data_IF_351230564879
#
_entry.id   IF_351230564879
#
_cell.length_a   1.000
_cell.length_b   1.000
_cell.length_c   1.000
_cell.angle_alpha   90.00
_cell.angle_beta   90.00
_cell.angle_gamma   90.00
#
_symmetry.space_group_name_H-M   'P 1'
#
loop_
_entity.id
_entity.type
_entity.pdbx_description
1 polymer ?
#
# COMPACT_ATOMS: atom_id res chain seq x y z
N UNK A 1 23.86 13.79 -12.51
CA UNK A 1 23.71 13.48 -13.90
C UNK A 1 22.61 12.94 -14.26
N UNK A 2 22.05 13.29 -15.53
CA UNK A 2 20.87 12.55 -15.97
C UNK A 2 21.45 10.93 -15.98
N UNK A 3 20.29 10.01 -15.75
CA UNK A 3 20.80 8.53 -15.66
C UNK A 3 20.65 8.10 -17.42
N UNK A 4 21.28 7.21 -17.54
CA UNK A 4 21.28 7.02 -19.11
C UNK A 4 20.09 6.95 -20.07
N UNK A 5 18.76 6.48 -19.39
CA UNK A 5 17.09 6.53 -19.51
C UNK A 5 16.06 7.05 -18.19
N UNK A 6 15.47 7.37 -18.67
CA UNK A 6 14.21 7.70 -17.50
C UNK A 6 13.84 6.64 -17.04
N UNK A 7 13.34 6.24 -15.44
CA UNK A 7 12.95 5.66 -15.02
C UNK A 7 11.23 5.30 -15.44
N UNK A 8 11.00 4.11 -15.65
CA UNK A 8 9.55 3.52 -16.59
C UNK A 8 8.45 4.64 -15.50
N UNK A 9 6.96 4.80 -16.02
CA UNK A 9 6.18 5.44 -15.83
C UNK A 9 6.44 6.99 -15.24
N UNK A 10 7.57 7.16 -14.40
CA UNK A 10 8.16 8.68 -14.22
C UNK A 10 7.68 9.59 -15.19
N UNK A 11 6.63 10.82 -14.91
CA UNK A 11 7.14 11.70 -15.56
C UNK A 11 8.30 12.81 -15.65
N UNK A 12 8.64 13.31 -16.68
CA UNK A 12 9.77 14.41 -16.50
C UNK A 12 10.05 15.81 -16.20
N UNK A 13 10.95 16.41 -15.99
CA UNK A 13 11.77 15.88 -15.36
C UNK A 13 11.86 14.72 -14.37
N UNK A 14 13.03 13.51 -14.31
CA UNK A 14 12.98 12.94 -13.25
C UNK A 14 14.38 13.20 -12.55
N UNK A 15 14.78 13.37 -11.26
CA UNK A 15 15.94 13.19 -10.35
C UNK A 15 16.17 12.10 -10.16
N UNK A 16 17.67 11.60 -10.00
CA UNK A 16 17.99 10.28 -9.72
C UNK A 16 19.01 10.09 -8.56
N UNK A 17 19.18 9.27 -8.21
CA UNK A 17 20.64 9.03 -7.51
C UNK A 17 21.74 8.28 -7.60
N UNK A 18 22.50 9.00 -8.32
CA UNK A 18 23.75 8.33 -8.71
C UNK A 18 25.17 7.88 -7.94
N UNK A 19 25.54 6.62 -8.12
CA UNK A 19 26.45 5.94 -7.18
C UNK A 19 27.76 5.67 -7.95
N UNK A 20 28.55 6.51 -8.16
CA UNK A 20 29.88 5.88 -8.93
C UNK A 20 30.56 4.68 -8.27
N UNK A 21 30.50 3.44 -8.24
CA UNK A 21 31.55 2.18 -7.77
C UNK A 21 32.38 2.06 -7.93
N UNK A 22 33.37 1.36 -7.97
CA UNK A 22 34.69 0.82 -8.01
C UNK A 22 34.86 -0.34 -7.40
N UNK A 23 34.65 -1.65 -8.17
CA UNK A 23 34.30 -2.51 -7.03
C UNK A 23 34.93 -4.17 -7.87
N UNK A 24 35.87 -4.38 -7.12
CA UNK A 24 37.14 -5.63 -7.72
C UNK A 24 36.48 -6.95 -6.71
N UNK A 25 36.85 -8.20 -7.06
CA UNK A 25 36.55 -9.64 -6.26
C UNK A 25 37.40 -9.34 -4.59
N UNK A 26 36.11 -9.21 -4.01
CA UNK A 26 36.13 -9.40 -2.45
C UNK A 26 35.70 -8.36 -1.71
N UNK A 27 35.81 -7.24 -2.97
CA UNK A 27 35.29 -5.92 -2.25
C UNK A 27 33.96 -5.39 -2.08
N UNK A 28 33.53 -4.14 -1.06
CA UNK A 28 32.39 -3.99 -1.22
C UNK A 28 32.65 -2.14 -1.08
N UNK A 29 30.91 -1.58 -1.81
CA UNK A 29 30.88 0.04 -2.07
C UNK A 29 29.78 0.30 -1.75
N UNK A 30 28.99 1.21 -1.48
CA UNK A 30 27.60 1.91 -1.13
C UNK A 30 27.56 3.16 -0.24
N UNK A 31 26.47 3.49 -0.26
CA UNK A 31 25.85 4.39 0.80
C UNK A 31 25.23 3.99 1.67
N UNK A 32 24.74 4.73 2.67
CA UNK A 32 23.92 4.38 3.92
C UNK A 32 23.10 6.02 4.14
N UNK A 33 21.88 5.76 4.09
CA UNK A 33 20.92 6.83 4.49
C UNK A 33 20.71 6.70 6.17
N UNK A 34 20.94 7.06 7.21
CA UNK A 34 20.68 6.67 8.07
C UNK A 34 19.72 8.45 8.14
N UNK A 35 18.07 7.62 8.92
CA UNK A 35 17.31 8.96 8.94
C UNK A 35 18.09 9.87 10.07
N UNK A 36 17.66 10.98 10.15
CA UNK A 36 17.86 11.91 10.89
C UNK A 36 17.00 13.05 11.68
N UNK A 37 17.26 13.92 12.84
CA UNK A 37 16.83 14.90 12.77
C UNK A 37 16.91 16.17 11.68
N UNK A 38 16.60 17.40 11.84
CA UNK A 38 16.23 18.89 10.87
C UNK A 38 17.32 18.96 10.56
N UNK A 39 18.49 19.10 11.87
CA UNK A 39 19.92 19.45 12.01
C UNK A 39 20.87 18.32 11.49
N UNK A 40 20.20 17.11 11.32
CA UNK A 40 21.12 16.55 10.71
C UNK A 40 22.91 16.05 11.73
N UNK A 41 22.08 15.90 12.77
CA UNK A 41 23.47 15.51 13.75
C UNK A 41 22.57 14.64 14.94
N UNK A 42 21.43 14.20 14.95
CA UNK A 42 21.08 13.05 15.69
C UNK A 42 20.14 12.00 14.72
N UNK A 43 20.24 10.59 15.12
CA UNK A 43 19.39 10.07 14.25
C UNK A 43 17.97 9.57 14.48
N UNK A 44 17.04 9.46 14.09
CA UNK A 44 15.93 9.40 14.49
C UNK A 44 14.92 8.36 13.54
N UNK A 45 14.44 7.34 14.71
CA UNK A 45 13.78 5.65 14.01
C UNK A 45 12.42 6.19 13.13
N UNK A 46 11.78 5.45 12.48
CA UNK A 46 10.86 5.24 11.94
C UNK A 46 10.44 3.77 12.26
N UNK A 47 9.16 3.79 12.68
CA UNK A 47 8.19 2.46 12.66
C UNK A 47 8.02 2.01 11.73
N UNK A 48 8.24 1.15 11.29
CA UNK A 48 7.97 0.00 9.52
C UNK A 48 7.68 -0.94 10.06
N UNK A 49 6.98 -1.45 11.37
CA UNK A 49 6.20 -2.93 11.04
C UNK A 49 5.02 -3.10 10.98
N UNK A 50 4.30 -1.82 10.33
CA UNK A 50 2.80 -2.20 9.69
C UNK A 50 3.17 -2.37 8.06
N UNK A 51 4.69 -2.14 7.43
CA UNK A 51 5.12 -2.87 6.22
C UNK A 51 5.23 -4.44 6.18
N UNK A 52 5.35 -4.21 4.73
CA UNK A 52 5.36 -5.81 4.37
C UNK A 52 6.20 -5.87 3.64
N UNK A 53 6.98 -4.79 3.09
CA UNK A 53 8.71 -4.89 2.51
C UNK A 53 9.35 -3.61 2.14
N UNK A 54 9.80 -3.68 1.17
CA UNK A 54 10.64 -2.78 0.58
C UNK A 54 10.60 -2.48 -0.79
N UNK A 55 10.96 -1.14 -1.24
CA UNK A 55 10.62 -1.08 -2.79
C UNK A 55 11.77 -0.19 -3.30
N UNK A 56 11.91 -0.49 -4.48
CA UNK A 56 13.07 0.40 -5.27
C UNK A 56 13.39 0.46 -6.64
N UNK A 57 13.13 1.39 -7.30
CA UNK A 57 14.01 1.38 -8.68
C UNK A 57 15.57 1.22 -8.41
N UNK A 58 15.79 0.21 -9.28
CA UNK A 58 17.44 -0.03 -9.36
C UNK A 58 17.62 -0.16 -10.84
N UNK A 59 19.47 0.57 -11.40
CA UNK A 59 19.46 0.68 -12.54
C UNK A 59 20.82 -0.35 -12.26
N UNK A 60 20.53 -1.89 -13.15
CA UNK A 60 21.64 -2.63 -12.99
C UNK A 60 22.67 -2.74 -14.40
N UNK A 61 23.29 -3.29 -14.36
CA UNK A 61 24.93 -2.74 -15.52
C UNK A 61 24.90 -4.56 -15.89
N UNK A 62 24.56 -5.38 -15.46
CA UNK A 62 24.73 -6.96 -15.87
C UNK A 62 25.99 -7.55 -15.53
N UNK A 63 27.02 -6.84 -14.60
CA UNK A 63 28.21 -7.23 -14.03
C UNK A 63 28.86 -8.40 -13.74
N UNK A 64 27.32 -9.49 -13.35
CA UNK A 64 27.21 -10.69 -12.49
C UNK A 64 27.93 -10.68 -11.10
N UNK A 65 27.85 -9.35 -10.83
CA UNK A 65 27.99 -9.69 -9.40
C UNK A 65 26.88 -9.32 -8.54
N UNK A 66 26.73 -8.84 -7.16
CA UNK A 66 25.88 -9.11 -6.57
C UNK A 66 25.30 -7.10 -5.75
N UNK A 67 24.48 -6.83 -5.70
CA UNK A 67 24.07 -5.53 -4.98
C UNK A 67 23.37 -6.22 -4.23
N UNK A 68 22.64 -5.40 -2.74
CA UNK A 68 22.85 -5.66 -1.80
C UNK A 68 21.55 -4.52 -1.48
N UNK A 69 20.43 -4.98 -1.00
CA UNK A 69 19.90 -3.57 0.48
C UNK A 69 19.76 -3.98 2.05
N UNK A 70 20.42 -3.06 2.48
CA UNK A 70 20.47 -3.19 3.59
C UNK A 70 19.51 -2.19 4.40
N UNK A 71 18.54 -3.16 5.54
CA UNK A 71 18.09 -2.22 6.51
C UNK A 71 18.56 -2.14 7.91
N UNK A 72 18.67 -1.03 8.58
CA UNK A 72 19.00 -0.61 10.13
C UNK A 72 17.94 -0.95 10.53
N UNK A 73 17.82 -1.83 11.12
CA UNK A 73 17.04 -1.78 12.10
C UNK A 73 17.10 -0.85 13.63
N UNK A 74 16.81 -1.70 14.98
CA UNK A 74 16.85 -1.26 15.97
C UNK A 74 18.39 -0.65 16.34
N UNK A 75 18.61 -0.05 18.15
CA UNK A 75 20.19 0.05 18.37
C UNK A 75 19.89 -0.32 20.05
N UNK A 76 21.67 -0.65 20.54
CA UNK A 76 21.03 -0.58 21.75
C UNK A 76 20.64 0.65 22.67
N UNK A 77 20.11 0.54 23.40
CA UNK A 77 19.16 1.45 23.90
C UNK A 77 20.48 2.96 25.05
N UNK A 78 20.07 3.58 24.20
CA UNK A 78 21.27 4.90 24.48
C UNK A 78 22.82 4.85 23.84
N UNK A 79 22.88 3.74 22.52
CA UNK A 79 23.81 4.10 21.94
C UNK A 79 24.08 4.87 21.52
N UNK A 80 25.66 5.32 21.44
CA UNK A 80 26.21 6.86 20.73
C UNK A 80 27.35 6.03 19.85
N UNK A 81 27.05 4.62 19.08
CA UNK A 81 28.01 4.62 18.09
C UNK A 81 26.93 3.44 16.73
N UNK A 82 27.16 3.49 15.42
CA UNK A 82 26.48 2.23 14.82
C UNK A 82 26.36 1.02 15.27
N UNK A 83 25.54 0.64 15.74
CA UNK A 83 25.36 -0.54 16.27
C UNK A 83 23.88 -0.94 15.53
N UNK A 84 23.43 -0.30 15.11
CA UNK A 84 22.38 -0.53 14.07
C UNK A 84 22.52 -2.07 13.85
N UNK A 85 21.23 -2.84 13.88
CA UNK A 85 21.12 -4.60 13.75
C UNK A 85 20.79 -4.32 11.81
N UNK A 86 21.65 -5.09 10.99
CA UNK A 86 21.56 -4.76 9.82
C UNK A 86 20.69 -6.24 9.44
N UNK A 87 19.56 -5.92 8.53
CA UNK A 87 18.99 -6.76 7.81
C UNK A 87 19.19 -6.90 6.24
N UNK A 88 20.00 -7.66 5.18
CA UNK A 88 20.19 -7.53 4.48
C UNK A 88 19.94 -8.42 3.08
N UNK A 89 19.22 -8.18 1.66
CA UNK A 89 18.68 -9.00 0.59
C UNK A 89 19.57 -8.76 -0.26
N UNK A 90 19.65 -9.75 -0.83
CA UNK A 90 21.19 -9.38 -2.15
C UNK A 90 20.46 -10.11 -3.84
N UNK A 91 20.46 -8.80 -4.15
CA UNK A 91 19.95 -8.89 -5.66
C UNK A 91 21.15 -8.67 -6.72
N UNK A 92 21.56 -10.14 -7.40
CA UNK A 92 22.43 -10.55 -8.26
C UNK A 92 22.06 -9.43 -9.83
N UNK A 93 23.56 -8.61 -9.91
CA UNK A 93 23.23 -8.16 -10.93
C UNK A 93 23.17 -8.31 -12.50
N UNK A 94 22.57 -9.12 -12.99
CA UNK A 94 22.02 -9.97 -13.93
C UNK A 94 21.19 -9.32 -14.81
N UNK A 95 20.97 -7.96 -14.77
CA UNK A 95 20.25 -7.33 -15.26
C UNK A 95 20.43 -5.94 -15.97
N UNK A 96 19.87 -5.19 -17.07
CA UNK A 96 20.57 -4.10 -17.61
C UNK A 96 19.61 -3.21 -17.50
N UNK A 97 19.59 -1.73 -16.63
CA UNK A 97 18.23 -1.09 -16.92
C UNK A 97 17.94 -1.28 -16.11
N UNK A 98 17.10 -0.29 -15.99
CA UNK A 98 15.58 0.49 -14.85
C UNK A 98 15.12 -1.09 -14.60
N UNK A 99 15.10 -1.72 -13.22
CA UNK A 99 14.13 -2.63 -13.07
C UNK A 99 13.56 -2.11 -11.33
N UNK A 100 11.96 -2.05 -11.25
CA UNK A 100 11.69 -2.27 -10.36
C UNK A 100 11.40 -3.79 -8.81
N UNK A 101 12.26 -3.53 -8.41
CA UNK A 101 12.50 -4.61 -6.69
C UNK A 101 10.91 -4.23 -5.54
N UNK A 102 10.23 -5.11 -5.86
CA UNK A 102 9.39 -5.77 -4.44
C UNK A 102 10.00 -6.52 -3.63
N UNK A 103 10.43 -6.12 -2.29
CA UNK A 103 11.66 -6.93 -1.33
C UNK A 103 10.93 -7.12 -0.34
N UNK A 104 10.05 -8.24 -0.29
CA UNK A 104 9.28 -8.58 1.23
C UNK A 104 10.14 -8.96 2.61
N UNK A 105 9.81 -8.20 3.52
CA UNK A 105 10.53 -8.75 4.95
C UNK A 105 10.92 -10.25 4.89
N UNK A 106 10.43 -11.38 4.37
CA UNK A 106 10.58 -12.34 4.51
C UNK A 106 12.09 -12.57 3.37
N UNK A 107 12.54 -11.92 2.69
CA UNK A 107 13.81 -12.14 2.12
C UNK A 107 14.91 -11.84 2.55
N UNK A 108 14.67 -10.83 3.75
CA UNK A 108 15.94 -10.04 4.50
C UNK A 108 16.37 -11.27 5.44
N UNK A 109 18.05 -11.15 5.63
CA UNK A 109 18.64 -12.10 6.12
C UNK A 109 19.26 -11.05 7.25
N UNK A 110 20.05 -11.66 8.57
CA UNK A 110 20.44 -10.57 9.62
C UNK A 110 22.06 -10.52 8.87
N UNK A 111 22.19 -9.50 8.89
CA UNK A 111 24.14 -9.77 8.13
C UNK A 111 24.96 -9.08 9.25
N UNK A 112 25.14 -9.58 10.17
CA UNK A 112 26.57 -9.71 11.01
C UNK A 112 27.90 -8.74 10.74
N UNK A 113 27.93 -7.73 10.91
CA UNK A 113 28.88 -6.80 10.74
C UNK A 113 29.69 -6.39 11.84
N UNK A 114 29.61 -7.35 12.71
CA UNK A 114 30.32 -6.49 14.12
C UNK A 114 30.62 -5.81 14.85
N UNK A 115 29.57 -4.78 14.43
CA UNK A 115 29.07 -3.90 15.26
C UNK A 115 27.87 -4.00 16.60
N UNK A 116 28.07 -5.18 17.22
CA UNK A 116 27.58 -5.14 18.12
C UNK A 116 25.91 -4.69 18.54
N UNK A 117 25.36 -4.94 17.53
CA UNK A 117 24.21 -5.02 17.57
C UNK A 117 23.40 -6.21 18.31
N UNK A 118 21.47 -5.31 18.65
CA UNK A 118 21.11 -5.73 19.91
C UNK A 118 20.67 -7.62 19.44
N UNK A 119 20.67 -7.89 18.28
CA UNK A 119 20.63 -9.34 17.89
C UNK A 119 19.02 -9.84 17.98
N UNK A 120 18.08 -9.52 18.53
CA UNK A 120 17.22 -9.51 18.40
C UNK A 120 15.50 -10.21 17.43
N UNK A 121 15.89 -10.04 16.69
CA UNK A 121 15.19 -10.20 15.57
C UNK A 121 15.10 -9.01 13.79
N UNK A 122 14.44 -9.09 13.15
CA UNK A 122 14.39 -8.03 12.41
C UNK A 122 12.34 -7.37 12.77
N UNK A 123 12.51 -6.14 13.62
CA UNK A 123 11.93 -5.60 14.40
C UNK A 123 10.61 -4.97 13.98
N UNK A 124 11.52 -3.76 12.72
CA UNK A 124 11.02 -3.10 12.31
C UNK A 124 10.42 -1.63 13.13
N UNK A 125 10.15 -1.93 14.58
CA UNK A 125 9.58 -0.69 15.13
C UNK A 125 10.25 0.57 15.81
N UNK A 126 11.87 0.44 15.21
CA UNK A 126 12.91 1.75 15.24
C UNK A 126 14.02 1.29 14.20
N UNK A 127 13.66 1.31 13.31
CA UNK A 127 14.22 1.62 12.06
C UNK A 127 15.00 3.12 11.90
N UNK A 128 16.15 2.95 11.68
CA UNK A 128 17.55 4.00 11.44
C UNK A 128 17.97 4.67 10.16
N UNK A 129 17.24 3.66 9.39
CA UNK A 129 17.70 3.85 7.93
C UNK A 129 17.66 2.71 7.09
N UNK A 130 18.50 3.16 5.79
CA UNK A 130 18.74 1.99 4.62
C UNK A 130 19.68 2.01 4.49
N UNK A 131 20.53 1.26 3.13
CA UNK A 131 21.77 1.04 2.83
C UNK A 131 21.37 0.56 1.70
N UNK A 132 22.46 0.78 0.26
CA UNK A 132 22.41 0.07 -1.02
C UNK A 132 23.83 0.28 -1.39
N UNK A 133 24.01 -0.90 -1.91
CA UNK A 133 25.56 -1.09 -2.59
C UNK A 133 26.02 -2.48 -3.45
N UNK A 134 27.28 -2.71 -3.26
CA UNK A 134 27.67 -3.98 -4.34
C UNK A 134 28.75 -4.43 -3.73
N UNK A 135 28.86 -5.62 -3.56
CA UNK A 135 29.76 -7.18 -2.95
C UNK A 135 30.29 -7.81 -4.44
N UNK A 136 31.57 -7.63 -4.60
CA UNK A 136 32.35 -7.97 -5.93
C UNK A 136 32.93 -9.45 -5.51
N UNK A 137 31.23 -10.70 -5.47
CA UNK A 137 31.65 -11.86 -5.92
C UNK A 137 32.67 -12.28 -7.04
N UNK A 138 32.68 -11.29 -8.50
CA UNK A 138 33.08 -11.18 -8.89
C UNK A 138 33.48 -9.78 -9.69
N UNK A 139 34.60 -9.64 -10.57
CA UNK A 139 35.48 -8.33 -10.99
C UNK A 139 34.33 -7.29 -11.57
N UNK A 140 33.42 -6.28 -10.73
CA UNK A 140 32.25 -5.35 -11.08
C UNK A 140 33.19 -4.40 -12.02
N UNK A 141 34.68 -3.93 -12.07
CA UNK A 141 34.98 -2.76 -12.39
C UNK A 141 34.47 -1.58 -11.99
N UNK A 142 34.94 -0.39 -12.63
CA UNK A 142 33.86 0.83 -12.43
C UNK A 142 32.50 0.87 -12.95
N UNK A 143 31.77 1.35 -12.31
CA UNK A 143 30.08 1.42 -12.90
C UNK A 143 29.16 2.62 -11.91
N UNK A 144 28.33 3.17 -12.66
CA UNK A 144 27.46 3.91 -12.37
C UNK A 144 26.37 3.00 -11.94
N UNK A 145 25.79 3.06 -10.76
CA UNK A 145 24.24 2.65 -10.32
C UNK A 145 23.37 3.76 -10.22
N UNK A 146 22.14 3.94 -10.36
CA UNK A 146 21.17 4.53 -10.07
C UNK A 146 19.90 4.16 -9.09
N UNK A 147 19.67 4.71 -8.45
CA UNK A 147 18.49 4.68 -7.62
C UNK A 147 17.91 5.47 -7.57
N UNK A 148 16.24 5.42 -7.64
CA UNK A 148 15.22 5.92 -7.32
C UNK A 148 13.91 5.68 -6.61
N UNK A 149 12.86 6.23 -6.18
CA UNK A 149 11.79 5.76 -5.96
C UNK A 149 11.80 4.80 -4.42
N UNK A 150 12.68 5.17 -3.64
CA UNK A 150 12.42 4.38 -2.40
C UNK A 150 11.52 4.04 -1.80
N UNK A 151 10.31 3.20 -1.14
CA UNK A 151 9.61 2.96 -0.43
C UNK A 151 9.17 1.95 0.81
N UNK A 152 8.41 2.13 0.95
CA UNK A 152 7.83 0.83 1.88
C UNK A 152 6.51 0.04 1.40
N UNK A 153 6.46 -0.84 1.08
CA UNK A 153 5.13 -1.61 0.80
C UNK A 153 4.38 -1.58 1.61
N UNK A 154 3.20 -1.54 1.40
CA UNK A 154 1.84 -1.73 2.30
C UNK A 154 1.08 -3.23 1.68
N UNK A 155 0.52 -3.54 2.42
CA UNK A 155 -0.24 -5.19 2.53
C UNK A 155 -1.49 -4.97 1.89
N UNK A 156 -1.74 -4.96 0.05
CA UNK A 156 -2.91 -4.80 -0.20
C UNK A 156 -3.64 -6.56 0.12
N UNK A 157 -5.04 -6.23 0.58
CA UNK A 157 -5.69 -7.32 -0.03
C UNK A 157 -7.02 -7.39 -0.49
N UNK A 158 -7.66 -8.02 -1.68
CA UNK A 158 -8.48 -7.63 -2.17
C UNK A 158 -9.90 -8.29 -1.43
N UNK A 159 -10.64 -6.88 -1.28
CA UNK A 159 -11.91 -7.86 -1.13
C UNK A 159 -12.87 -7.66 -1.62
N UNK A 160 -13.22 -6.75 -2.57
CA UNK A 160 -14.23 -7.49 -3.94
C UNK A 160 -13.50 -6.73 -5.39
N UNK A 161 -13.35 -7.36 -6.16
CA UNK A 161 -12.84 -7.62 -7.44
C UNK A 161 -13.38 -7.69 -8.57
N UNK A 162 -14.90 -8.07 -7.95
CA UNK A 162 -16.41 -7.91 -9.18
C UNK A 162 -16.45 -9.22 -10.48
N UNK A 163 -15.14 -9.64 -10.52
CA UNK A 163 -14.67 -10.23 -11.44
C UNK A 163 -15.56 -12.09 -11.65
N UNK A 164 -16.31 -12.11 -10.19
CA UNK A 164 -16.96 -13.40 -10.20
C UNK A 164 -18.68 -13.00 -11.07
N UNK A 165 -18.78 -11.43 -10.82
CA UNK A 165 -20.48 -10.96 -11.82
C UNK A 165 -21.37 -11.42 -10.47
N UNK A 166 -20.94 -11.53 -9.66
CA UNK A 166 -21.97 -11.66 -8.34
C UNK A 166 -22.55 -10.65 -7.32
N UNK A 167 -23.35 -10.31 -6.82
CA UNK A 167 -23.97 -9.76 -6.16
C UNK A 167 -24.72 -9.99 -5.05
N UNK A 168 -24.45 -10.88 -4.30
CA UNK A 168 -25.00 -11.89 -3.67
C UNK A 168 -26.00 -11.33 -2.46
N UNK A 169 -27.36 -10.97 -1.91
CA UNK A 169 -27.82 -9.63 -1.16
C UNK A 169 -29.27 -10.98 -0.44
N UNK A 170 -29.06 -10.41 0.74
CA UNK A 170 -29.88 -11.82 1.76
C UNK A 170 -30.26 -10.56 2.82
N UNK A 171 -30.77 -11.69 4.20
CA UNK A 171 -31.10 -10.86 5.19
C UNK A 171 -31.15 -11.99 6.24
N UNK A 172 -30.65 -11.40 6.87
CA UNK A 172 -30.34 -12.47 8.52
C UNK A 172 -32.01 -12.41 9.52
N UNK A 173 -31.55 -13.63 10.28
CA UNK A 173 -32.76 -13.91 11.48
C UNK A 173 -33.67 -12.66 11.71
N UNK A 174 -32.72 -12.03 12.17
CA UNK A 174 -33.36 -10.64 12.58
C UNK A 174 -34.16 -9.41 11.62
N UNK A 175 -33.73 -9.76 10.62
CA UNK A 175 -34.40 -8.82 9.19
C UNK A 175 -33.26 -7.74 8.72
N UNK A 176 -32.28 -7.95 9.20
CA UNK A 176 -31.15 -7.05 8.90
C UNK A 176 -30.31 -7.57 7.28
N UNK A 177 -30.03 -6.57 6.50
CA UNK A 177 -29.46 -6.75 4.93
C UNK A 177 -27.80 -7.70 5.24
N UNK A 178 -27.71 -8.35 4.87
CA UNK A 178 -26.55 -8.83 4.18
C UNK A 178 -25.99 -9.08 2.71
N UNK A 179 -24.53 -9.01 2.56
CA UNK A 179 -24.31 -9.51 0.64
C UNK A 179 -24.28 -7.60 0.49
N UNK A 180 -24.69 -7.09 -0.18
CA UNK A 180 -24.75 -6.27 -1.42
C UNK A 180 -25.93 -5.70 -0.66
N UNK A 181 -26.48 -4.73 -0.67
CA UNK A 181 -27.19 -4.08 0.11
C UNK A 181 -27.42 -2.60 -0.31
N UNK A 182 -28.67 -2.32 -1.10
CA UNK A 182 -28.98 -0.81 -1.75
C UNK A 182 -29.93 -0.39 -1.05
N UNK A 183 -29.11 1.15 -0.54
CA UNK A 183 -30.63 2.12 0.31
C UNK A 183 -30.58 3.71 -0.85
N UNK A 184 -31.53 4.38 -0.28
CA UNK A 184 -31.47 5.45 -0.49
C UNK A 184 -32.45 6.98 -0.27
N UNK A 185 -32.53 7.99 0.01
CA UNK A 185 -33.08 9.03 0.36
C UNK A 185 -34.62 8.53 -0.63
N UNK A 186 -35.46 9.50 0.27
CA UNK A 186 -36.68 9.56 -0.26
C UNK A 186 -36.78 10.21 -1.88
N UNK A 187 -37.26 9.89 -3.14
CA UNK A 187 -37.14 10.66 -4.21
C UNK A 187 -35.70 10.26 -4.92
N UNK A 188 -34.75 9.52 -4.58
CA UNK A 188 -34.01 8.88 -5.09
C UNK A 188 -33.27 7.14 -5.35
N UNK A 189 -32.80 7.41 -6.37
CA UNK A 189 -32.73 5.88 -6.70
C UNK A 189 -31.45 5.37 -6.86
N UNK A 190 -31.33 4.11 -6.62
CA UNK A 190 -29.76 3.31 -6.91
C UNK A 190 -30.04 1.88 -7.87
N UNK A 191 -29.63 1.35 -7.98
CA UNK A 191 -29.23 0.71 -8.60
C UNK A 191 -27.50 -0.04 -9.00
N UNK A 192 -27.65 -1.59 -8.59
CA UNK A 192 -25.92 -1.59 -8.73
C UNK A 192 -26.13 -3.02 -9.58
N UNK A 193 -24.80 -3.16 -10.58
CA UNK A 193 -25.02 -4.09 -11.45
C UNK A 193 -23.12 -4.46 -11.75
N UNK A 194 -22.42 -5.80 -11.84
CA UNK A 194 -21.33 -5.83 -12.58
C UNK A 194 -21.16 -5.39 -13.86
N UNK A 195 -20.24 -5.33 -14.79
CA UNK A 195 -19.91 -5.10 -15.92
C UNK A 195 -18.56 -5.14 -16.30
N UNK A 196 -17.98 -6.28 -17.21
CA UNK A 196 -16.94 -5.77 -18.07
C UNK A 196 -16.74 -5.07 -18.68
N UNK A 197 -17.35 -4.35 -19.50
CA UNK A 197 -16.97 -3.07 -20.43
C UNK A 197 -17.62 -2.04 -19.27
N UNK A 198 -16.95 -1.59 -18.89
CA UNK A 198 -16.18 0.02 -18.63
C UNK A 198 -16.55 1.18 -19.37
N UNK A 199 -17.03 2.36 -19.09
CA UNK A 199 -16.56 3.63 -19.70
C UNK A 199 -15.35 3.41 -20.53
N UNK A 200 -14.24 3.03 -19.48
CA UNK A 200 -12.72 3.17 -19.74
C UNK A 200 -12.15 1.69 -19.10
N UNK A 201 -11.29 0.84 -19.75
CA UNK A 201 -10.39 -0.19 -18.78
C UNK A 201 -9.70 0.44 -17.68
N UNK A 202 -9.70 -0.28 -16.18
CA UNK A 202 -9.16 0.17 -15.13
C UNK A 202 -7.27 0.60 -15.44
N UNK A 203 -6.98 1.27 -15.07
CA UNK A 203 -5.52 1.20 -15.40
C UNK A 203 -4.75 0.17 -14.81
N UNK A 204 -4.29 -0.35 -15.40
CA UNK A 204 -3.01 -0.95 -14.57
C UNK A 204 -3.56 -2.60 -14.06
N UNK A 205 -4.64 -3.06 -14.73
CA UNK A 205 -5.46 -3.94 -14.30
C UNK A 205 -5.50 -4.55 -15.71
N UNK A 206 -6.15 -6.08 -15.66
CA UNK A 206 -5.69 -6.84 -16.95
C UNK A 206 -7.02 -6.61 -17.33
N UNK A 207 -7.49 -6.98 -18.88
CA UNK A 207 -8.47 -6.52 -19.56
C UNK A 207 -9.10 -8.41 -20.11
N UNK A 208 -10.26 -8.54 -20.18
CA UNK A 208 -11.14 -7.87 -19.22
C UNK A 208 -11.25 -7.38 -17.87
N UNK A 209 -11.73 -6.92 -17.08
CA UNK A 209 -11.90 -6.49 -15.94
C UNK A 209 -13.51 -6.06 -15.15
N UNK A 210 -14.08 -7.23 -14.42
CA UNK A 210 -15.25 -6.71 -14.30
C UNK A 210 -15.27 -5.68 -13.42
N UNK A 211 -16.01 -4.70 -12.99
CA UNK A 211 -16.17 -3.72 -12.68
C UNK A 211 -18.02 -3.65 -11.64
N UNK A 212 -18.01 -3.02 -10.57
CA UNK A 212 -19.50 -2.31 -10.08
C UNK A 212 -19.95 -1.04 -11.01
N UNK A 213 -21.36 -1.44 -11.32
CA UNK A 213 -21.63 0.05 -11.93
C UNK A 213 -22.60 0.33 -10.59
N UNK A 214 -22.78 1.90 -10.34
CA UNK A 214 -23.80 2.07 -9.65
C UNK A 214 -24.57 2.77 -10.61
N UNK A 215 -25.85 2.56 -10.97
CA UNK A 215 -26.55 4.13 -11.65
C UNK A 215 -27.85 4.26 -10.38
N UNK A 216 -27.09 5.65 -10.07
CA UNK A 216 -27.82 6.72 -9.20
C UNK A 216 -28.42 7.98 -9.87
N UNK A 217 -29.58 8.10 -9.13
CA UNK A 217 -30.65 9.61 -9.58
C UNK A 217 -30.49 9.74 -8.28
N UNK A 218 -29.90 11.33 -7.78
CA UNK A 218 -29.81 11.71 -6.74
C UNK A 218 -29.70 13.41 -6.94
N UNK A 219 -30.96 14.14 -6.51
CA UNK A 219 -30.77 15.44 -6.23
C UNK A 219 -30.54 16.71 -5.21
N UNK A 220 -30.27 17.32 -5.18
CA UNK A 220 -29.75 18.45 -3.84
C UNK A 220 -30.45 17.96 -2.13
N UNK A 221 -29.42 17.57 -1.89
CA UNK A 221 -29.79 17.44 -0.38
C UNK A 221 -30.18 15.69 -0.01
N UNK A 222 -30.18 14.94 -1.22
CA UNK A 222 -30.14 13.24 -1.08
C UNK A 222 -29.03 12.48 -0.99
N UNK A 223 -29.16 11.61 -1.18
CA UNK A 223 -28.11 10.49 -0.66
C UNK A 223 -29.13 9.14 -0.89
N UNK A 224 -28.11 8.44 -1.92
CA UNK A 224 -28.38 6.72 -2.46
C UNK A 224 -26.61 6.14 -2.39
N UNK A 225 -26.76 5.56 -2.06
CA UNK A 225 -25.49 3.92 -1.94
C UNK A 225 -25.92 2.11 -1.72
N UNK A 226 -24.73 1.98 -1.76
CA UNK A 226 -25.21 0.22 -1.16
C UNK A 226 -23.95 -0.10 -0.05
N UNK A 227 -24.73 -0.76 0.62
CA UNK A 227 -23.62 -1.44 1.61
C UNK A 227 -22.84 -2.85 1.19
N UNK A 228 -22.19 -3.19 1.16
CA UNK A 228 -21.57 -4.93 1.59
C UNK A 228 -21.33 -4.93 2.97
N UNK A 229 -22.46 -5.74 3.69
CA UNK A 229 -22.57 -6.30 4.55
C UNK A 229 -21.87 -7.47 4.22
N UNK A 230 -20.58 -7.59 5.02
CA UNK A 230 -20.05 -9.33 4.80
C UNK A 230 -20.74 -10.85 5.59
N UNK A 231 -20.86 -11.51 4.71
CA UNK A 231 -21.95 -12.57 4.70
C UNK A 231 -21.33 -13.83 5.02
N UNK A 232 -21.81 -14.89 5.22
CA UNK A 232 -21.85 -16.33 4.99
C UNK A 232 -22.32 -16.81 3.74
N UNK A 233 -21.69 -17.75 3.19
CA UNK A 233 -21.93 -18.54 1.77
C UNK A 233 -23.57 -18.70 1.70
N UNK A 234 -24.45 -18.49 2.75
CA UNK A 234 -25.73 -18.89 2.83
C UNK A 234 -26.85 -17.17 2.82
N UNK A 235 -25.85 -16.46 2.75
CA UNK A 235 -26.32 -14.57 2.43
C UNK A 235 -27.42 -14.47 3.82
N UNK A 236 -27.19 -15.15 4.91
CA UNK A 236 -28.28 -14.86 5.71
C UNK A 236 -27.42 -14.61 7.53
N UNK A 237 -26.01 -14.48 7.40
CA UNK A 237 -25.75 -13.90 8.83
C UNK A 237 -24.49 -13.01 8.47
N UNK A 238 -24.11 -12.05 9.20
CA UNK A 238 -23.03 -10.84 9.42
C UNK A 238 -22.24 -11.85 9.70
N UNK A 239 -21.26 -12.16 8.40
CA UNK A 239 -19.57 -12.35 9.19
C UNK A 239 -18.31 -11.04 8.96
N UNK A 240 -18.13 -10.72 10.35
CA UNK A 240 -17.18 -9.99 10.30
C UNK A 240 -15.79 -9.78 9.87
N UNK A 241 -14.54 -9.43 9.22
CA UNK A 241 -13.23 -9.80 9.00
C UNK A 241 -12.51 -8.42 9.85
N UNK A 242 -11.42 -8.77 10.18
CA UNK A 242 -10.26 -8.40 11.00
C UNK A 242 -9.70 -7.67 10.16
N UNK A 243 -9.61 -6.13 10.11
CA UNK A 243 -8.59 -5.37 9.13
C UNK A 243 -7.50 -4.58 10.33
N UNK A 244 -7.17 -5.16 11.58
CA UNK A 244 -6.45 -4.66 12.36
C UNK A 244 -4.99 -4.39 11.84
N UNK A 245 -4.67 -5.81 10.95
CA UNK A 245 -3.47 -5.16 10.52
C UNK A 245 -3.23 -4.47 9.15
N UNK A 246 -3.88 -3.82 8.58
CA UNK A 246 -3.79 -2.89 7.78
C UNK A 246 -3.93 -1.35 7.97
N UNK A 247 -3.79 -0.65 7.30
CA UNK A 247 -3.27 0.84 7.65
C UNK A 247 -4.49 1.78 7.15
N UNK A 248 -5.48 1.28 6.14
CA UNK A 248 -6.39 1.94 5.34
C UNK A 248 -7.25 0.88 4.47
N UNK A 249 -7.64 2.00 3.41
CA UNK A 249 -8.67 1.43 2.29
C UNK A 249 -8.40 1.84 1.04
N UNK A 250 -8.24 0.78 -0.13
CA UNK A 250 -7.76 1.78 -1.34
C UNK A 250 -8.83 1.47 -2.32
N UNK A 251 -9.15 1.85 -3.27
CA UNK A 251 -10.01 1.32 -4.57
C UNK A 251 -9.84 2.34 -5.46
N UNK A 252 -10.38 1.51 -7.11
CA UNK A 252 -10.34 2.50 -7.98
C UNK A 252 -11.75 3.36 -8.14
N UNK A 253 -12.00 4.38 -8.51
CA UNK A 253 -13.40 4.97 -8.76
C UNK A 253 -13.17 5.67 -9.99
N UNK A 254 -14.05 5.54 -10.78
CA UNK A 254 -14.78 6.10 -12.11
C UNK A 254 -15.54 7.54 -11.80
N UNK A 255 -14.81 8.59 -11.91
CA UNK A 255 -15.57 9.96 -12.06
C UNK A 255 -16.06 10.55 -13.05
N UNK A 256 -17.22 10.92 -12.78
CA UNK A 256 -18.20 11.50 -13.56
C UNK A 256 -18.18 13.18 -13.69
N UNK A 257 -16.89 13.74 -12.41
CA UNK A 257 -16.99 15.12 -12.52
C UNK A 257 -18.47 16.14 -12.22
N UNK A 258 -19.28 15.46 -11.53
CA UNK A 258 -20.54 15.83 -11.58
C UNK A 258 -20.46 16.94 -10.17
N UNK A 259 -19.65 17.76 -9.79
CA UNK A 259 -19.50 18.62 -8.57
C UNK A 259 -19.67 18.03 -7.42
N UNK A 260 -20.59 16.92 -7.23
CA UNK A 260 -21.38 16.55 -5.93
C UNK A 260 -20.24 16.14 -5.12
N UNK A 261 -20.56 15.23 -4.19
CA UNK A 261 -19.52 14.46 -3.22
C UNK A 261 -20.46 12.78 -3.06
N UNK A 262 -19.03 12.07 -3.67
CA UNK A 262 -19.25 10.71 -3.24
C UNK A 262 -18.75 10.38 -1.72
N UNK A 263 -18.82 9.29 -1.15
CA UNK A 263 -18.39 8.73 0.23
C UNK A 263 -18.24 7.49 -0.02
N UNK A 264 -17.79 7.20 1.26
CA UNK A 264 -17.22 6.02 1.68
C UNK A 264 -17.86 5.97 3.26
N UNK A 265 -18.18 4.54 3.24
CA UNK A 265 -18.22 4.58 5.08
C UNK A 265 -17.58 3.47 5.33
N UNK A 266 -16.58 3.04 5.96
CA UNK A 266 -16.44 1.54 7.11
C UNK A 266 -17.66 1.30 8.16
N UNK A 267 -17.86 0.17 8.06
CA UNK A 267 -19.13 -0.36 9.44
C UNK A 267 -17.96 -1.25 10.12
N UNK A 268 -17.90 -0.84 11.42
CA UNK A 268 -17.07 -1.38 12.03
C UNK A 268 -17.53 -1.24 13.88
N UNK A 269 -16.88 -2.01 14.80
CA UNK A 269 -17.84 -2.32 16.07
C UNK A 269 -18.96 -2.97 16.22
N UNK A 270 -19.78 -3.46 15.20
CA UNK A 270 -21.18 -4.28 15.80
C UNK A 270 -21.06 -4.38 16.98
N UNK A 271 -22.08 -4.43 17.91
CA UNK A 271 -22.07 -5.30 19.16
C UNK A 271 -22.11 -6.55 19.07
N UNK A 272 -21.28 -7.79 19.82
CA UNK A 272 -21.31 -8.77 20.06
C UNK A 272 -22.70 -9.25 20.47
N UNK A 273 -23.74 -10.32 19.33
CA UNK A 273 -24.94 -10.83 19.34
C UNK A 273 -26.42 -9.37 19.18
N UNK A 274 -25.85 -8.65 19.01
CA UNK A 274 -26.61 -7.05 18.40
C UNK A 274 -27.53 -7.90 17.42
N UNK A 275 -28.88 -7.75 17.55
CA UNK A 275 -29.86 -8.27 16.37
C UNK A 275 -30.70 -6.65 15.67
N UNK A 276 -29.81 -5.64 16.04
CA UNK A 276 -29.98 -4.95 14.86
C UNK A 276 -28.54 -4.33 14.41
N UNK A 277 -28.55 -3.73 13.86
CA UNK A 277 -27.70 -2.66 12.37
C UNK A 277 -27.10 -1.80 13.81
N UNK A 278 -26.35 -1.53 15.14
CA UNK A 278 -25.33 -0.67 15.79
C UNK A 278 -23.85 -0.42 15.32
N UNK A 279 -23.46 -1.29 13.97
CA UNK A 279 -22.28 -1.01 13.77
C UNK A 279 -22.03 0.63 13.53
N UNK A 280 -20.53 1.17 14.70
CA UNK A 280 -20.64 2.23 13.75
C UNK A 280 -20.21 2.69 12.46
N UNK A 281 -20.13 3.95 11.91
CA UNK A 281 -20.02 4.62 10.72
C UNK A 281 -19.01 5.07 10.63
N UNK A 282 -17.81 5.19 9.72
CA UNK A 282 -16.97 5.57 9.32
C UNK A 282 -16.85 6.44 8.21
N UNK A 283 -16.16 7.33 8.04
CA UNK A 283 -16.67 8.09 6.58
C UNK A 283 -16.37 8.92 6.31
N UNK A 284 -15.61 9.33 5.07
CA UNK A 284 -15.09 9.71 4.28
C UNK A 284 -15.88 10.62 3.11
N UNK A 285 -15.54 11.55 2.66
CA UNK A 285 -16.13 12.30 1.74
C UNK A 285 -15.00 12.38 0.78
N UNK A 286 -15.38 12.32 -0.68
CA UNK A 286 -15.10 12.35 -2.18
C UNK A 286 -15.31 12.88 -3.05
N UNK A 287 -14.44 14.59 -3.14
CA UNK A 287 -15.19 15.24 -4.41
C UNK A 287 -15.11 14.67 -5.42
N UNK A 288 -16.41 14.83 -6.07
CA UNK A 288 -16.16 14.39 -8.16
C UNK A 288 -16.45 15.55 -8.65
N UNK A 289 -15.03 15.87 -8.69
CA UNK A 289 -14.28 17.15 -9.28
C UNK A 289 -13.82 16.32 -10.40
N UNK A 290 -13.45 15.07 -10.62
CA UNK A 290 -12.47 14.23 -11.82
C UNK A 290 -13.43 13.68 -12.69
N UNK A 291 -12.38 13.34 -14.04
CA UNK A 291 -13.64 12.29 -14.35
C UNK A 291 -12.32 11.41 -15.21
N UNK A 292 -13.01 9.94 -15.37
CA UNK A 292 -12.31 8.95 -15.68
C UNK A 292 -11.67 8.34 -14.45
N UNK A 293 -11.07 6.95 -14.33
CA UNK A 293 -10.88 6.46 -13.42
C UNK A 293 -9.38 7.01 -12.22
N UNK A 294 -9.90 7.16 -11.36
CA UNK A 294 -8.63 7.28 -10.40
C UNK A 294 -8.49 6.26 -8.97
N UNK A 295 -7.41 5.88 -8.91
CA UNK A 295 -7.06 5.42 -7.52
C UNK A 295 -7.00 5.84 -6.52
N UNK A 296 -7.65 5.85 -5.06
CA UNK A 296 -7.29 6.28 -3.86
C UNK A 296 -7.13 5.43 -2.92
N UNK A 297 -6.36 5.85 -2.15
CA UNK A 297 -5.88 5.52 -0.95
C UNK A 297 -6.08 6.06 0.15
N UNK A 298 -6.94 5.88 1.20
CA UNK A 298 -7.33 6.52 2.92
C UNK A 298 -6.62 5.55 3.68
N UNK A 299 -5.67 6.55 4.41
CA UNK A 299 -5.09 5.59 5.93
C UNK A 299 -6.23 5.47 6.84
N UNK A 300 -6.89 4.67 7.79
CA UNK A 300 -7.89 4.42 8.96
C UNK A 300 -8.30 5.81 9.42
N UNK A 301 -6.82 6.61 9.54
CA UNK A 301 -7.04 8.58 10.25
C UNK A 301 -7.58 9.54 9.48
N UNK A 302 -7.74 9.02 8.33
CA UNK A 302 -8.92 10.19 7.27
C UNK A 302 -10.13 10.00 7.65
N UNK A 303 -10.41 8.74 8.21
CA UNK A 303 -12.08 8.55 8.47
C UNK A 303 -12.50 9.76 9.89
N UNK A 304 -13.77 9.76 9.44
CA UNK A 304 -14.72 10.45 11.04
C UNK A 304 -15.76 9.93 11.18
N UNK A 305 -15.92 9.74 12.54
CA UNK A 305 -17.65 8.97 12.58
C UNK A 305 -18.27 10.17 12.61
N UNK A 306 -19.33 9.06 11.64
CA UNK A 306 -21.07 9.41 11.21
C UNK A 306 -21.74 8.84 12.08
N UNK A 307 -22.85 10.15 12.45
CA UNK A 307 -23.66 9.67 13.18
C UNK A 307 -25.04 9.42 12.52
N UNK A 308 -25.41 7.87 12.43
CA UNK A 308 -26.69 7.58 11.46
C UNK A 308 -27.94 7.30 12.26
N UNK A 309 -27.73 7.74 13.55
CA UNK A 309 -28.70 7.77 14.34
C UNK A 309 -29.21 6.26 14.59
N UNK A 310 -28.08 5.38 14.48
CA UNK A 310 -28.73 3.74 15.03
C UNK A 310 -28.26 3.42 16.12
N UNK A 311 -27.46 4.63 16.78
CA UNK A 311 -27.64 4.66 18.65
C UNK A 311 -26.06 3.69 19.02
N UNK A 312 -25.29 3.63 17.98
CA UNK A 312 -24.08 3.24 18.04
C UNK A 312 -22.87 4.79 18.71
#
# INVERSE_FOLDING_TARGET
DSPPAPVPGLGEPNSVLNEALTIGPGQWAGFTHAFSNEAVDEWVPQDWSPYVGFSVWLYGNNTGGTLFVDILDNRNPGSTTDDAERWSVDIPDNFSGWQYFELPWADFHRKDIGNGAPNDGFTLTEVHGYGIGGYGNVDMGSQNYYVDNVGVMLRVTTVDDFNDGQLPSGTDPNGLGVGFVTWNATGASVAITTTDSPPAAVPGLPVPNGVLQEDLTIGPGQWAGFTHAFSNEAVDEWVPQDWSTYEGICLWIYGNNTGGTLFLDVLDNRNPGSTTDDAERWSLDIPDNFSGWQFFQFAWSDFHRKDIGNGA
#
